data_IF_737048355504
#
_entry.id   IF_737048355504
#
_cell.length_a   1.000
_cell.length_b   1.000
_cell.length_c   1.000
_cell.angle_alpha   90.00
_cell.angle_beta   90.00
_cell.angle_gamma   90.00
#
_symmetry.space_group_name_H-M   'P 1'
#
loop_
_entity.id
_entity.type
_entity.pdbx_description
1 polymer ?
#
# COMPACT_ATOMS: atom_id res chain seq x y z
N UNK A 1 -1.82 -15.75 -4.47
CA UNK A 1 -1.52 -15.45 -3.54
C UNK A 1 -2.39 -15.69 -2.29
N UNK A 2 -1.35 -15.98 -1.07
CA UNK A 2 -2.60 -15.81 0.67
C UNK A 2 -2.88 -14.47 0.65
N UNK A 3 -4.38 -13.46 0.45
CA UNK A 3 -4.01 -12.77 0.41
C UNK A 3 -3.15 -12.01 1.73
N UNK A 4 -2.91 -11.16 2.03
CA UNK A 4 -2.28 -10.26 2.83
C UNK A 4 -2.57 -9.59 4.04
N UNK A 5 -4.00 -10.58 4.48
CA UNK A 5 -5.43 -10.35 5.34
C UNK A 5 -4.91 -10.58 6.89
N UNK A 6 -3.67 -11.06 7.23
CA UNK A 6 -3.20 -11.29 8.95
C UNK A 6 -2.10 -11.46 8.59
N UNK A 7 -1.53 -10.32 9.20
CA UNK A 7 -0.02 -10.73 9.50
C UNK A 7 0.15 -9.91 11.07
N UNK A 8 0.39 -10.72 12.43
CA UNK A 8 0.76 -9.68 13.27
C UNK A 8 2.55 -9.83 13.51
N UNK A 9 2.99 -9.90 12.34
CA UNK A 9 4.39 -9.14 12.19
C UNK A 9 4.94 -7.90 10.91
N UNK A 10 3.59 -7.43 10.36
CA UNK A 10 3.77 -6.35 9.95
C UNK A 10 4.46 -4.98 9.88
N UNK A 11 5.09 -4.77 9.98
CA UNK A 11 5.55 -3.69 10.63
C UNK A 11 6.78 -2.44 9.61
N UNK A 12 6.85 -1.43 9.75
CA UNK A 12 7.89 -0.41 8.90
C UNK A 12 9.35 -0.94 9.87
N UNK A 13 10.29 -1.13 9.69
CA UNK A 13 11.55 -1.54 10.42
C UNK A 13 12.52 -0.43 9.95
N UNK A 14 12.90 0.93 10.76
CA UNK A 14 13.85 1.41 10.52
C UNK A 14 15.25 1.93 11.77
N UNK A 15 16.34 2.25 10.91
CA UNK A 15 17.40 2.37 11.58
C UNK A 15 18.02 3.23 12.11
N UNK A 16 18.20 4.23 12.61
CA UNK A 16 18.62 5.34 12.92
C UNK A 16 20.01 5.91 13.76
N UNK A 17 20.80 6.84 13.48
CA UNK A 17 21.88 7.09 13.86
C UNK A 17 22.58 8.34 13.21
N UNK A 18 23.26 9.07 13.92
CA UNK A 18 23.65 10.36 13.62
C UNK A 18 25.14 10.16 12.46
N UNK A 19 25.65 8.94 13.20
CA UNK A 19 26.91 8.17 12.28
C UNK A 19 26.76 8.34 10.69
N UNK A 20 27.86 9.39 10.08
CA UNK A 20 27.86 9.75 8.70
C UNK A 20 28.01 8.28 7.80
N UNK A 21 27.85 8.49 6.62
CA UNK A 21 27.84 7.08 5.86
C UNK A 21 27.38 5.74 5.89
N UNK A 22 26.55 5.83 7.23
CA UNK A 22 26.07 4.57 7.79
C UNK A 22 24.97 3.94 7.17
N UNK A 23 25.03 2.32 6.62
CA UNK A 23 23.68 2.49 5.73
C UNK A 23 23.19 0.93 6.40
N UNK A 24 22.05 0.15 5.58
CA UNK A 24 21.87 -1.10 5.86
C UNK A 24 22.64 -2.12 6.30
N UNK A 25 24.14 -1.92 5.25
CA UNK A 25 24.92 -3.03 5.31
C UNK A 25 25.99 -2.58 6.82
N UNK A 26 26.43 -1.55 6.98
CA UNK A 26 26.53 -0.68 8.72
C UNK A 26 25.96 -1.70 9.38
N UNK A 27 24.55 -1.55 10.06
CA UNK A 27 23.91 -2.54 10.79
C UNK A 27 23.86 -3.54 10.55
N UNK A 28 23.44 -4.39 9.61
CA UNK A 28 24.03 -5.97 9.42
C UNK A 28 25.12 -6.54 10.39
N UNK A 29 26.13 -5.74 9.79
CA UNK A 29 27.61 -6.62 10.45
C UNK A 29 27.71 -5.61 11.87
N UNK A 30 27.21 -4.54 12.08
CA UNK A 30 27.74 -3.83 13.18
C UNK A 30 26.21 -3.52 13.83
N UNK A 31 24.95 -3.66 14.58
CA UNK A 31 24.19 -3.75 15.76
C UNK A 31 23.77 -2.67 16.60
N UNK A 32 26.24 -2.71 17.17
CA UNK A 32 25.50 -1.12 17.56
C UNK A 32 25.79 0.42 16.96
N UNK A 33 25.95 0.33 15.60
CA UNK A 33 26.01 1.63 15.01
C UNK A 33 24.70 2.18 14.82
N UNK A 34 23.66 2.10 15.69
CA UNK A 34 22.39 2.96 15.40
C UNK A 34 21.43 2.02 16.76
N UNK A 35 20.30 2.48 16.57
CA UNK A 35 18.93 1.92 16.90
C UNK A 35 18.37 1.40 15.64
N UNK A 36 17.67 0.21 15.99
CA UNK A 36 16.45 -0.58 14.82
C UNK A 36 15.05 0.13 15.90
N UNK A 37 14.19 0.74 15.30
CA UNK A 37 12.86 0.99 15.53
C UNK A 37 11.78 -0.03 14.79
N UNK A 38 10.80 -0.45 15.25
CA UNK A 38 9.53 -1.53 14.57
C UNK A 38 8.63 -0.04 14.59
N UNK A 39 7.78 -0.13 13.66
CA UNK A 39 6.55 1.19 13.44
C UNK A 39 5.65 0.71 13.14
N UNK A 40 4.44 0.85 14.01
CA UNK A 40 4.23 2.47 14.52
C UNK A 40 4.47 2.16 15.90
N UNK A 41 4.89 3.52 16.36
CA UNK A 41 5.15 3.87 17.81
C UNK A 41 4.37 5.10 17.92
N UNK A 42 3.41 5.24 19.09
CA UNK A 42 2.99 6.16 19.91
C UNK A 42 3.61 7.51 19.81
N UNK A 43 3.68 8.24 19.93
CA UNK A 43 4.55 9.38 19.66
C UNK A 43 5.52 9.87 20.72
N UNK A 44 5.21 9.48 21.85
CA UNK A 44 5.86 9.94 23.36
C UNK A 44 7.01 8.44 22.93
N UNK A 45 6.46 7.05 23.05
CA UNK A 45 7.38 6.13 22.57
C UNK A 45 8.54 6.88 21.40
N UNK A 46 7.84 6.94 20.71
CA UNK A 46 8.63 7.76 19.26
C UNK A 46 9.66 8.01 19.70
N UNK A 47 9.29 9.50 20.72
CA UNK A 47 10.19 10.19 20.99
C UNK A 47 11.33 10.02 21.74
N UNK A 48 10.65 9.02 22.94
CA UNK A 48 11.79 8.43 23.94
C UNK A 48 12.65 7.46 23.11
N UNK A 49 12.51 6.88 22.47
CA UNK A 49 12.99 5.48 21.62
C UNK A 49 14.43 6.88 21.13
N UNK A 50 13.71 7.62 20.23
CA UNK A 50 15.15 8.79 19.68
C UNK A 50 16.05 9.30 20.12
N UNK A 51 15.06 9.96 21.72
CA UNK A 51 16.07 10.32 22.84
C UNK A 51 17.11 9.52 23.39
N UNK A 52 16.60 8.17 23.52
CA UNK A 52 17.37 7.11 24.15
C UNK A 52 18.90 7.37 23.21
N UNK A 53 18.40 6.74 21.99
CA UNK A 53 19.49 6.57 21.22
C UNK A 53 20.79 8.01 20.76
N UNK A 54 20.12 8.86 20.43
CA UNK A 54 20.74 10.11 20.53
C UNK A 54 21.65 10.59 22.41
N UNK A 55 21.28 9.81 23.41
CA UNK A 55 21.71 10.05 24.65
C UNK A 55 23.08 9.11 24.53
N UNK A 56 22.66 8.11 23.57
CA UNK A 56 23.95 7.23 24.05
C UNK A 56 25.20 7.19 22.86
N UNK A 57 24.96 8.38 21.64
CA UNK A 57 25.39 8.65 20.57
C UNK A 57 26.49 9.68 21.51
N UNK A 58 25.73 10.67 22.52
CA UNK A 58 26.36 12.02 22.78
C UNK A 58 25.80 13.20 21.52
N UNK A 59 24.75 12.75 20.99
CA UNK A 59 24.70 13.84 20.11
C UNK A 59 22.93 14.47 20.73
N UNK A 60 22.20 15.66 19.79
CA UNK A 60 21.23 15.85 19.82
C UNK A 60 20.48 15.25 19.04
N UNK A 61 18.74 14.70 19.27
CA UNK A 61 18.40 14.22 18.65
C UNK A 61 17.72 14.74 17.39
N UNK A 62 18.00 16.01 17.06
CA UNK A 62 17.93 16.82 15.82
C UNK A 62 18.97 16.29 14.57
N UNK A 63 20.15 15.84 15.47
CA UNK A 63 21.44 15.25 14.44
C UNK A 63 21.23 13.42 13.78
N UNK A 64 20.23 13.13 14.79
CA UNK A 64 19.55 11.43 13.91
C UNK A 64 19.49 11.64 12.90
N UNK A 65 19.84 10.31 12.02
CA UNK A 65 19.27 10.50 10.69
C UNK A 65 18.43 8.73 10.61
N UNK A 66 17.41 8.76 9.76
CA UNK A 66 16.95 7.99 9.06
C UNK A 66 18.20 7.08 8.24
N UNK A 67 18.82 6.06 7.99
CA UNK A 67 20.03 5.19 7.33
C UNK A 67 19.51 4.52 6.16
N UNK A 68 18.54 3.56 7.05
CA UNK A 68 17.69 2.31 6.08
C UNK A 68 16.55 1.98 6.98
N UNK A 69 16.28 1.27 5.97
CA UNK A 69 14.59 0.46 6.57
C UNK A 69 14.57 -0.96 5.66
N UNK A 70 13.05 -1.27 5.86
CA UNK A 70 12.81 -2.32 5.84
C UNK A 70 11.44 -2.74 5.66
N UNK A 71 10.67 -2.29 4.64
CA UNK A 71 9.04 -3.01 4.57
C UNK A 71 8.96 -4.43 5.06
N UNK A 72 8.11 -4.79 6.32
CA UNK A 72 8.04 -6.48 6.46
C UNK A 72 5.83 -6.43 6.19
N UNK A 73 6.11 -7.61 5.83
CA UNK A 73 4.20 -8.02 5.53
C UNK A 73 3.62 -7.02 4.80
N UNK A 74 2.76 -6.38 5.13
CA UNK A 74 1.60 -5.56 4.46
C UNK A 74 2.23 -4.55 4.21
N UNK A 75 3.52 -3.73 4.13
CA UNK A 75 4.44 -2.97 3.65
C UNK A 75 5.01 -2.91 2.80
N UNK A 76 5.43 -4.09 2.12
CA UNK A 76 6.37 -4.72 0.78
C UNK A 76 5.78 -3.84 -0.16
N UNK A 77 4.49 -3.80 -0.73
CA UNK A 77 3.96 -2.76 -1.86
C UNK A 77 4.58 -1.05 -1.39
N UNK A 78 5.26 -0.70 -0.54
CA UNK A 78 5.77 0.34 -0.38
C UNK A 78 7.06 0.99 -0.68
N UNK A 79 7.87 -0.20 -0.65
CA UNK A 79 9.33 -0.62 -1.37
C UNK A 79 9.57 1.08 -2.35
N UNK A 80 9.33 1.56 -2.86
CA UNK A 80 9.40 2.74 -3.70
C UNK A 80 9.34 4.29 -2.81
N UNK A 81 8.70 3.86 -1.76
CA UNK A 81 9.39 5.07 -0.82
C UNK A 81 10.78 5.39 -0.15
N UNK A 82 11.20 5.87 -0.86
CA UNK A 82 12.32 6.59 0.21
C UNK A 82 12.81 6.92 0.91
N UNK A 83 12.43 6.20 2.31
CA UNK A 83 12.41 6.79 3.58
C UNK A 83 13.43 7.74 3.92
N UNK A 84 13.77 8.39 4.79
CA UNK A 84 15.06 9.56 4.65
C UNK A 84 15.75 10.43 3.92
N UNK A 85 14.98 10.46 2.76
CA UNK A 85 15.33 11.17 1.60
C UNK A 85 13.77 11.93 1.30
N UNK A 86 13.09 11.42 1.04
CA UNK A 86 11.05 12.34 0.46
C UNK A 86 10.75 12.08 2.36
N UNK A 87 10.61 11.16 2.82
CA UNK A 87 9.86 10.75 4.22
C UNK A 87 10.32 10.77 5.32
N UNK A 88 10.20 11.44 6.36
CA UNK A 88 10.89 11.85 7.89
C UNK A 88 10.44 10.52 8.34
N UNK A 89 11.46 10.73 9.90
CA UNK A 89 11.25 9.41 10.89
C UNK A 89 9.94 9.64 11.43
N UNK A 90 8.90 10.71 11.45
CA UNK A 90 7.55 10.98 11.76
C UNK A 90 6.51 10.76 11.12
N UNK A 91 6.69 10.98 9.76
CA UNK A 91 5.91 10.40 8.51
C UNK A 91 5.96 8.82 8.52
N UNK A 92 6.54 7.84 8.09
CA UNK A 92 6.89 6.47 8.19
C UNK A 92 6.16 6.33 9.21
N UNK A 93 6.51 6.92 10.23
CA UNK A 93 5.64 6.27 11.88
C UNK A 93 4.27 6.55 11.57
N UNK A 94 3.88 7.44 10.67
CA UNK A 94 2.14 8.04 10.38
C UNK A 94 1.80 7.13 9.74
N UNK A 95 2.35 6.73 8.36
CA UNK A 95 2.23 6.05 7.62
C UNK A 95 2.05 4.52 8.24
N UNK A 96 2.97 3.85 8.59
CA UNK A 96 2.67 2.79 9.78
C UNK A 96 1.47 2.73 10.46
N UNK A 97 1.02 3.89 11.13
CA UNK A 97 0.14 3.84 11.87
C UNK A 97 -1.69 3.75 11.33
N UNK A 98 -1.59 4.63 10.14
CA UNK A 98 -2.33 4.44 9.49
C UNK A 98 -2.92 3.18 8.90
N UNK A 99 -1.92 2.78 7.80
CA UNK A 99 -2.05 1.02 7.55
C UNK A 99 -2.50 0.31 8.82
N UNK A 100 -2.00 0.06 10.15
CA UNK A 100 -2.18 -0.68 10.85
C UNK A 100 -3.16 -0.63 11.70
N UNK A 101 -3.95 0.69 12.07
CA UNK A 101 -4.62 1.10 12.15
C UNK A 101 -6.21 0.48 11.84
N UNK A 102 -5.99 0.52 10.43
CA UNK A 102 -7.06 -0.14 9.15
C UNK A 102 -6.53 -1.42 8.31
N UNK A 103 -7.07 -2.89 9.14
CA UNK A 103 -6.80 -4.10 8.51
C UNK A 103 -7.35 -4.46 7.32
N UNK A 104 -8.16 -3.57 6.58
CA UNK A 104 -9.29 -3.70 5.96
C UNK A 104 -8.35 -2.93 4.23
N UNK A 105 -7.19 -2.20 4.33
CA UNK A 105 -6.82 -1.73 3.62
C UNK A 105 -5.77 -2.50 2.87
N UNK A 106 -6.03 -2.76 1.65
CA UNK A 106 -4.81 -3.64 0.61
C UNK A 106 -4.10 -2.69 0.16
N UNK A 107 -3.02 -3.06 0.89
CA UNK A 107 -1.64 -2.04 0.70
C UNK A 107 -1.35 -2.35 -1.00
N UNK A 108 -1.84 -3.40 -2.04
CA UNK A 108 -1.46 -3.31 -3.15
C UNK A 108 -2.20 -2.34 -3.90
N UNK A 109 -3.63 -2.19 -3.64
CA UNK A 109 -4.00 -1.57 -4.10
C UNK A 109 -3.94 -0.57 -4.22
N UNK A 110 -3.95 0.21 -2.65
CA UNK A 110 -3.04 1.38 -2.54
C UNK A 110 -1.71 2.27 -3.35
N UNK A 111 -0.83 1.19 -3.40
CA UNK A 111 0.16 1.65 -3.76
C UNK A 111 -0.01 1.57 -5.38
N UNK A 112 -0.75 1.26 -5.85
CA UNK A 112 -1.07 0.96 -7.71
C UNK A 112 -2.26 2.18 -7.63
N UNK A 113 -3.06 2.36 -6.92
CA UNK A 113 -3.56 4.20 -7.06
C UNK A 113 -2.71 5.41 -6.27
N UNK A 114 -1.98 5.25 -5.71
CA UNK A 114 -0.74 6.36 -5.46
C UNK A 114 -0.06 6.55 -6.92
N UNK A 115 0.38 5.35 -6.97
CA UNK A 115 1.56 5.12 -8.58
C UNK A 115 0.67 5.85 -9.61
N UNK A 116 -0.60 5.69 -10.32
CA UNK A 116 -1.31 6.38 -11.42
C UNK A 116 -1.34 7.45 -11.47
N UNK A 117 -1.57 7.69 -10.01
CA UNK A 117 -2.18 9.34 -9.76
C UNK A 117 -0.68 10.02 -9.45
N UNK A 118 0.37 9.14 -9.55
CA UNK A 118 1.69 10.51 -9.50
C UNK A 118 1.65 11.41 -8.02
N UNK A 119 0.56 10.26 -6.96
CA UNK A 119 0.61 10.95 -5.47
C UNK A 119 2.06 9.94 -4.57
N UNK A 120 3.28 10.78 -4.33
CA UNK A 120 4.50 10.86 -3.70
C UNK A 120 4.44 11.42 -2.65
N UNK A 121 4.28 12.62 -2.34
CA UNK A 121 3.81 13.22 -1.06
C UNK A 121 3.24 12.08 0.32
N UNK A 122 4.05 12.42 1.52
CA UNK A 122 3.76 11.71 2.22
C UNK A 122 2.31 12.23 3.06
N UNK A 123 2.11 13.41 3.11
CA UNK A 123 0.86 13.86 3.75
C UNK A 123 -0.54 13.69 2.67
N UNK A 124 -0.05 13.57 1.31
CA UNK A 124 -1.35 13.21 0.29
C UNK A 124 -1.45 11.90 0.37
N UNK A 125 -0.43 11.13 0.84
CA UNK A 125 -0.36 9.45 1.10
C UNK A 125 -1.04 9.38 2.21
N UNK A 126 -0.67 10.00 3.27
CA UNK A 126 -1.55 9.97 4.59
C UNK A 126 -3.24 10.29 4.13
N UNK A 127 -3.36 11.40 3.65
CA UNK A 127 -4.90 11.80 3.51
C UNK A 127 -5.59 10.86 2.29
N UNK A 128 -4.98 9.94 1.43
CA UNK A 128 -5.84 9.03 0.61
C UNK A 128 -5.71 7.28 1.94
N UNK A 129 -5.13 6.89 2.64
CA UNK A 129 -4.81 6.37 3.38
C UNK A 129 -6.44 6.26 4.28
N UNK A 130 -6.96 7.36 4.88
CA UNK A 130 -7.86 8.13 5.95
C UNK A 130 -9.05 7.89 4.70
N UNK A 131 -9.02 8.04 3.34
CA UNK A 131 -10.02 7.54 3.07
C UNK A 131 -10.13 6.79 1.74
N UNK A 132 -9.50 5.60 2.15
CA UNK A 132 -9.44 4.34 1.46
C UNK A 132 -10.73 3.85 1.21
N UNK A 133 -11.56 4.08 2.06
CA UNK A 133 -13.11 3.85 1.20
C UNK A 133 -13.87 3.89 0.33
N UNK A 134 -13.58 5.06 -0.38
CA UNK A 134 -13.93 6.21 -0.97
C UNK A 134 -12.45 5.81 -2.27
N UNK A 135 -11.50 4.79 -2.39
CA UNK A 135 -10.92 5.01 -3.75
C UNK A 135 -11.33 3.85 -4.50
N UNK A 136 -11.84 4.33 -5.58
CA UNK A 136 -12.57 3.49 -6.03
C UNK A 136 -12.61 1.80 -7.25
N UNK A 137 -11.82 1.16 -5.86
CA UNK A 137 -11.36 -0.08 -6.08
C UNK A 137 -12.77 -1.03 -5.70
N UNK A 138 -12.81 -1.93 -6.63
CA UNK A 138 -14.13 -2.73 -6.59
C UNK A 138 -13.85 -4.38 -6.84
N UNK A 139 -14.00 -4.85 -5.35
CA UNK A 139 -13.87 -6.50 -5.53
C UNK A 139 -14.73 -6.75 -6.43
N UNK A 140 -14.47 -8.29 -7.01
CA UNK A 140 -15.41 -9.20 -7.87
C UNK A 140 -16.69 -9.68 -7.28
N UNK A 141 -17.79 -9.12 -7.85
CA UNK A 141 -18.77 -9.99 -7.04
C UNK A 141 -19.17 -11.09 -6.98
N UNK A 142 -18.35 -12.03 -7.93
CA UNK A 142 -18.11 -13.20 -8.10
C UNK A 142 -16.59 -13.49 -8.76
N UNK A 143 -15.56 -13.90 -7.81
CA UNK A 143 -14.44 -14.45 -8.01
C UNK A 143 -15.04 -15.68 -9.47
N UNK A 144 -13.96 -15.79 -10.36
CA UNK A 144 -14.06 -17.18 -10.80
C UNK A 144 -12.99 -17.90 -10.47
N UNK A 145 -13.54 -19.35 -10.24
CA UNK A 145 -12.65 -20.23 -9.96
C UNK A 145 -12.06 -21.00 -11.13
N UNK A 146 -10.89 -20.33 -11.51
CA UNK A 146 -10.21 -20.55 -13.19
C UNK A 146 -9.61 -22.17 -12.96
N UNK A 147 -9.69 -22.93 -11.97
CA UNK A 147 -8.51 -24.17 -11.99
C UNK A 147 -10.52 -25.24 -12.20
N UNK A 148 -11.36 -24.99 -11.64
CA UNK A 148 -12.93 -25.31 -11.91
C UNK A 148 -13.13 -25.24 -13.26
N UNK A 149 -12.76 -23.95 -14.15
CA UNK A 149 -13.50 -23.97 -15.58
C UNK A 149 -12.41 -24.46 -16.27
N UNK A 150 -11.01 -24.48 -16.01
CA UNK A 150 -10.03 -25.24 -16.66
C UNK A 150 -9.33 -24.61 -17.28
N UNK A 151 -9.04 -22.81 -17.25
CA UNK A 151 -8.25 -21.86 -17.21
C UNK A 151 -7.14 -21.04 -16.68
N UNK A 152 -6.28 -22.31 -16.18
CA UNK A 152 -5.20 -22.41 -14.94
C UNK A 152 -3.84 -21.55 -15.87
N UNK A 153 -3.77 -22.26 -17.41
CA UNK A 153 -2.87 -21.13 -18.11
C UNK A 153 -2.86 -20.35 -18.98
N UNK A 154 -4.21 -19.39 -18.77
CA UNK A 154 -4.46 -17.71 -18.96
C UNK A 154 -3.23 -17.02 -18.39
N UNK A 155 -2.90 -16.11 -18.96
CA UNK A 155 -2.21 -15.09 -18.67
C UNK A 155 -3.13 -14.30 -17.10
N UNK A 156 -2.12 -13.52 -16.55
CA UNK A 156 -2.67 -12.64 -15.55
C UNK A 156 -4.18 -11.54 -16.33
N UNK A 157 -3.20 -11.17 -17.62
CA UNK A 157 -3.68 -10.35 -18.31
C UNK A 157 -5.62 -10.74 -18.53
N UNK A 158 -5.21 -12.26 -19.28
CA UNK A 158 -6.27 -12.53 -19.87
C UNK A 158 -7.12 -13.24 -18.82
N UNK A 159 -7.11 -13.38 -17.12
CA UNK A 159 -7.84 -13.53 -16.53
C UNK A 159 -8.89 -13.31 -16.26
N UNK A 160 -7.96 -11.57 -15.62
CA UNK A 160 -8.43 -10.39 -15.86
C UNK A 160 -9.43 -9.81 -16.66
N UNK A 161 -9.20 -9.95 -18.00
CA UNK A 161 -10.07 -10.02 -19.03
C UNK A 161 -11.49 -10.44 -18.99
N UNK A 162 -11.24 -11.93 -18.77
CA UNK A 162 -12.30 -12.93 -18.17
C UNK A 162 -13.03 -12.53 -17.12
N UNK A 163 -12.58 -12.17 -16.40
CA UNK A 163 -13.74 -12.10 -15.11
C UNK A 163 -14.37 -10.20 -15.17
N UNK A 164 -13.86 -9.31 -16.02
CA UNK A 164 -14.23 -8.40 -16.07
C UNK A 164 -15.20 -8.35 -17.03
N UNK A 165 -15.10 -8.86 -18.48
CA UNK A 165 -16.14 -9.59 -18.91
C UNK A 165 -17.17 -10.53 -18.75
N UNK A 166 -17.33 -11.24 -18.01
CA UNK A 166 -17.84 -12.28 -16.64
C UNK A 166 -19.07 -11.30 -15.79
N UNK A 167 -18.16 -10.31 -15.27
CA UNK A 167 -19.34 -9.50 -14.46
C UNK A 167 -19.90 -8.54 -15.36
N UNK A 168 -19.64 -7.90 -16.34
CA UNK A 168 -20.40 -7.07 -17.31
C UNK A 168 -21.37 -7.98 -18.03
N UNK A 169 -21.61 -8.97 -18.62
CA UNK A 169 -22.41 -9.86 -19.00
C UNK A 169 -23.35 -10.41 -18.20
N UNK A 170 -22.96 -10.28 -16.62
CA UNK A 170 -24.10 -10.83 -15.30
C UNK A 170 -24.90 -9.24 -14.87
N UNK A 171 -24.56 -8.32 -15.58
CA UNK A 171 -25.65 -6.77 -15.94
C UNK A 171 -25.85 -6.65 -17.17
N UNK A 172 -25.94 -7.82 -17.90
CA UNK A 172 -25.96 -7.57 -19.54
C UNK A 172 -27.72 -8.35 -19.36
N UNK A 173 -28.79 -7.46 -19.08
CA UNK A 173 -30.72 -7.87 -19.14
C UNK A 173 -30.77 -8.75 -20.36
N UNK A 174 -30.02 -8.63 -21.68
CA UNK A 174 -30.09 -9.34 -22.98
C UNK A 174 -29.68 -10.34 -23.42
N UNK A 175 -28.31 -11.12 -22.55
CA UNK A 175 -27.16 -12.14 -22.83
C UNK A 175 -26.83 -12.36 -21.93
N UNK A 176 -27.43 -13.80 -21.44
CA UNK A 176 -26.84 -14.41 -20.49
C UNK A 176 -25.30 -14.93 -19.85
N UNK A 177 -24.35 -15.02 -19.40
CA UNK A 177 -22.79 -14.73 -19.24
C UNK A 177 -22.77 -16.36 -19.72
N UNK A 178 -24.11 -17.30 -19.19
CA UNK A 178 -23.80 -19.18 -19.32
C UNK A 178 -23.53 -19.15 -21.15
N UNK A 179 -24.03 -18.29 -21.26
CA UNK A 179 -24.16 -18.75 -23.01
C UNK A 179 -23.40 -18.04 -24.24
N UNK A 180 -22.24 -17.68 -23.16
CA UNK A 180 -20.53 -16.90 -23.96
C UNK A 180 -20.17 -17.79 -23.72
N UNK A 181 -19.10 -17.73 -24.88
CA UNK A 181 -18.08 -18.64 -24.88
C UNK A 181 -16.56 -18.19 -23.71
N UNK A 182 -15.82 -17.98 -23.36
CA UNK A 182 -14.28 -17.85 -22.90
C UNK A 182 -13.80 -16.66 -23.28
N UNK A 183 -13.36 -17.10 -24.69
CA UNK A 183 -12.79 -15.95 -25.66
C UNK A 183 -13.99 -14.73 -25.88
N UNK A 184 -15.32 -14.63 -25.64
CA UNK A 184 -16.07 -14.20 -25.94
C UNK A 184 -16.70 -12.64 -24.72
N UNK A 185 -16.04 -13.81 -24.18
CA UNK A 185 -15.68 -12.95 -22.19
C UNK A 185 -14.80 -12.22 -22.50
N UNK A 186 -13.55 -12.85 -22.22
CA UNK A 186 -12.63 -11.89 -22.47
C UNK A 186 -12.25 -10.68 -23.40
N UNK A 187 -12.66 -10.99 -25.16
CA UNK A 187 -12.73 -9.73 -26.17
C UNK A 187 -13.87 -8.65 -24.97
N UNK A 188 -15.21 -9.08 -24.32
CA UNK A 188 -15.48 -8.45 -23.64
C UNK A 188 -15.21 -7.52 -23.10
N UNK A 189 -14.07 -8.30 -21.95
CA UNK A 189 -13.18 -7.05 -20.99
C UNK A 189 -12.69 -6.45 -21.71
N UNK A 190 -12.01 -7.15 -22.72
CA UNK A 190 -10.75 -6.22 -22.82
C UNK A 190 -11.25 -4.98 -24.15
N UNK A 191 -12.34 -5.04 -24.65
CA UNK A 191 -12.75 -3.64 -25.62
C UNK A 191 -13.30 -3.16 -24.68
N UNK A 192 -13.99 -3.03 -23.10
CA UNK A 192 -14.47 -2.57 -22.13
C UNK A 192 -13.31 -1.29 -21.31
N UNK A 193 -11.94 -2.53 -20.80
CA UNK A 193 -11.45 -1.84 -20.60
C UNK A 193 -10.05 -0.94 -21.59
N UNK A 194 -10.66 -1.36 -22.80
CA UNK A 194 -9.70 -0.33 -23.81
C UNK A 194 -10.19 1.10 -23.81
N UNK A 195 -12.13 1.48 -23.13
CA UNK A 195 -12.80 2.30 -23.39
C UNK A 195 -12.38 3.31 -22.33
N UNK A 196 -11.80 2.78 -21.00
CA UNK A 196 -11.48 2.92 -19.59
C UNK A 196 -10.15 2.65 -18.78
N UNK A 197 -9.24 3.71 -18.71
CA UNK A 197 -8.02 3.29 -18.16
C UNK A 197 -7.71 2.18 -16.48
N UNK A 198 -8.49 1.46 -16.98
CA UNK A 198 -9.08 0.30 -15.76
C UNK A 198 -7.76 -0.22 -15.24
N UNK A 199 -7.36 0.13 -14.19
CA UNK A 199 -6.47 -1.10 -13.77
C UNK A 199 -7.07 -2.31 -12.93
N UNK A 200 -7.12 -3.77 -13.83
CA UNK A 200 -7.54 -5.09 -13.07
C UNK A 200 -6.72 -5.90 -12.19
N UNK A 201 -6.82 -6.28 -11.57
CA UNK A 201 -6.56 -7.25 -10.51
C UNK A 201 -7.19 -8.86 -10.66
N UNK A 202 -6.65 -9.76 -10.04
CA UNK A 202 -7.31 -11.23 -9.80
C UNK A 202 -8.48 -11.09 -8.95
N UNK A 203 -8.48 -10.25 -8.29
CA UNK A 203 -9.68 -10.09 -7.02
C UNK A 203 -10.17 -8.95 -7.03
N UNK A 204 -10.08 -7.79 -7.86
CA UNK A 204 -10.94 -6.90 -8.35
C UNK A 204 -10.09 -5.94 -9.07
N UNK A 205 -10.90 -4.53 -9.81
CA UNK A 205 -10.80 -3.57 -10.79
C UNK A 205 -10.90 -2.59 -10.21
N UNK A 206 -10.13 -1.18 -10.73
CA UNK A 206 -10.29 0.22 -10.20
C UNK A 206 -10.03 0.93 -11.71
N UNK A 207 -10.94 2.01 -11.61
CA UNK A 207 -10.96 3.04 -12.33
C UNK A 207 -10.08 4.33 -11.81
N UNK A 208 -8.74 4.18 -12.13
CA UNK A 208 -8.32 4.88 -10.96
C UNK A 208 -8.35 6.61 -11.26
N UNK A 209 -9.05 6.78 -12.15
CA UNK A 209 -9.45 8.32 -12.32
C UNK A 209 -10.77 8.51 -12.26
N UNK A 210 -11.79 7.61 -11.26
CA UNK A 210 -13.08 7.88 -11.16
C UNK A 210 -12.59 8.59 -9.21
N UNK A 211 -13.74 9.08 -8.81
CA UNK A 211 -13.80 9.86 -7.67
C UNK A 211 -12.76 11.10 -7.63
N UNK A 212 -13.12 11.92 -7.05
CA UNK A 212 -12.43 12.74 -6.38
C UNK A 212 -11.66 12.65 -5.17
N UNK A 213 -10.52 11.87 -4.88
CA UNK A 213 -10.06 11.93 -3.37
C UNK A 213 -9.47 13.27 -2.75
N UNK A 214 -9.73 13.88 -2.03
CA UNK A 214 -9.04 15.36 -1.18
C UNK A 214 -7.88 15.10 -1.09
N UNK A 215 -6.69 15.30 -1.65
CA UNK A 215 -5.42 15.46 -0.82
C UNK A 215 -4.96 15.67 -0.14
N UNK A 216 -5.61 17.54 0.24
CA UNK A 216 -5.68 18.42 1.54
C UNK A 216 -6.89 18.50 2.15
N UNK A 217 -7.42 17.32 2.74
CA UNK A 217 -8.65 17.86 3.47
C UNK A 217 -8.18 17.69 4.72
N UNK A 218 -6.99 17.05 5.43
CA UNK A 218 -6.80 16.48 6.81
C UNK A 218 -5.00 17.29 6.80
N UNK A 219 -4.88 18.27 7.76
CA UNK A 219 -3.64 18.51 8.13
C UNK A 219 -2.63 17.86 8.77
N UNK A 220 -1.50 17.56 8.96
CA UNK A 220 -0.66 16.86 9.34
C UNK A 220 -1.02 16.66 11.11
N UNK A 221 -1.64 17.86 11.67
CA UNK A 221 -2.35 17.76 12.95
C UNK A 221 -3.01 17.05 13.22
N UNK A 222 -4.79 17.26 12.12
CA UNK A 222 -5.56 16.71 12.31
C UNK A 222 -4.97 14.82 12.36
N UNK A 223 -4.26 14.78 11.41
CA UNK A 223 -3.98 13.24 10.61
C UNK A 223 -3.41 12.43 12.01
N UNK A 224 -2.43 13.14 12.73
CA UNK A 224 -1.67 12.68 14.33
C UNK A 224 -3.02 12.54 15.51
N UNK A 225 -3.48 13.45 15.40
CA UNK A 225 -5.09 12.72 16.36
C UNK A 225 -6.22 12.37 15.88
N UNK A 226 -5.96 11.51 14.88
CA UNK A 226 -6.91 10.72 14.26
C UNK A 226 -6.62 9.26 14.46
N UNK A 227 -5.29 9.00 14.53
CA UNK A 227 -4.00 8.24 14.23
C UNK A 227 -3.80 7.49 15.93
N UNK A 228 -3.88 8.36 16.82
CA UNK A 228 -3.13 8.29 18.31
C UNK A 228 -3.86 9.00 18.79
N UNK A 229 -5.12 9.40 19.21
CA UNK A 229 -6.53 9.65 20.16
C UNK A 229 -7.29 8.41 20.35
#
# INVERSE_FOLDING_TARGET
MKQNENTDESAIVIWVTAAEGASFETYRNDPSVGAEIHLPLEPAALADALASEAGREGVETESLRLRAWEYIGRFVPFEWLPLGEAYTIEEANLLAAAVMNNPEIDCDVLFQYCDLREVYDPIEVLNFILQYGSIPYRKWSSPLDLGEIGMDDLSLHEKCALQLGWELAGKDAKRDRADMSVEELIELGESKAEDRELEIWLHGYMDPYEGEIDTGKYSKEQIIKMLFS
#
